data_IF_538273373797
#
_entry.id   IF_538273373797
#
_cell.length_a   1.000
_cell.length_b   1.000
_cell.length_c   1.000
_cell.angle_alpha   90.00
_cell.angle_beta   90.00
_cell.angle_gamma   90.00
#
_symmetry.space_group_name_H-M   'P 1'
#
loop_
_entity.id
_entity.type
_entity.pdbx_description
1 polymer ?
#
# COMPACT_ATOMS: atom_id res chain seq x y z
N UNK A 1 -1.52 -20.70 6.20
CA UNK A 1 -2.83 -19.65 6.46
C UNK A 1 -1.86 -18.87 5.53
N UNK A 2 -3.12 -18.79 4.90
CA UNK A 2 -3.01 -17.36 3.71
C UNK A 2 -4.20 -15.96 4.28
N UNK A 3 -3.92 -14.71 4.89
CA UNK A 3 -5.20 -14.22 4.81
C UNK A 3 -6.21 -13.42 3.40
N UNK A 4 -7.11 -13.61 2.83
CA UNK A 4 -7.68 -13.27 2.13
C UNK A 4 -8.62 -11.95 2.43
N UNK A 5 -8.39 -10.93 1.18
CA UNK A 5 -9.88 -9.91 1.39
C UNK A 5 -8.92 -8.76 1.95
N UNK A 6 -7.58 -9.19 1.94
CA UNK A 6 -6.64 -7.41 2.21
C UNK A 6 -6.38 -6.30 0.92
N UNK A 7 -6.89 -5.21 1.22
CA UNK A 7 -6.66 -4.25 -0.11
C UNK A 7 -5.09 -3.88 0.02
N UNK A 8 -4.23 -3.22 -0.91
CA UNK A 8 -3.26 -2.80 -0.56
C UNK A 8 -2.62 -1.85 0.26
N UNK A 9 -1.71 -1.93 1.18
CA UNK A 9 -1.42 -1.06 2.02
C UNK A 9 -1.99 -1.62 3.43
N UNK A 10 -2.97 -2.96 3.50
CA UNK A 10 -3.07 -3.56 4.58
C UNK A 10 -2.66 -5.13 4.87
N UNK A 11 -2.26 -5.30 6.31
CA UNK A 11 -1.55 -6.61 6.24
C UNK A 11 -1.62 -6.90 8.11
N UNK A 12 -0.98 -8.01 8.52
CA UNK A 12 -0.49 -8.29 9.81
C UNK A 12 1.23 -8.35 10.02
N UNK A 13 1.54 -8.02 11.20
CA UNK A 13 2.78 -8.08 11.62
C UNK A 13 2.75 -9.17 12.60
N UNK A 14 3.57 -10.38 12.58
CA UNK A 14 3.49 -11.33 13.32
C UNK A 14 4.91 -10.90 14.64
N UNK A 15 4.85 -11.12 15.59
CA UNK A 15 6.16 -11.14 16.30
C UNK A 15 5.71 -11.60 17.98
N UNK A 16 6.65 -13.02 17.46
CA UNK A 16 6.16 -13.99 18.89
C UNK A 16 4.92 -14.45 18.47
N UNK A 17 4.36 -14.29 19.39
CA UNK A 17 2.83 -14.69 19.85
C UNK A 17 1.94 -13.68 19.64
N UNK A 18 2.35 -12.06 19.16
CA UNK A 18 1.60 -11.14 19.04
C UNK A 18 0.64 -11.20 17.46
N UNK A 19 0.18 -10.92 17.34
CA UNK A 19 -0.48 -10.38 16.22
C UNK A 19 -1.34 -9.03 15.96
N UNK A 20 -0.54 -8.13 15.16
CA UNK A 20 -0.43 -6.34 14.73
C UNK A 20 -1.38 -6.44 13.66
N UNK A 21 -2.33 -5.90 13.54
CA UNK A 21 -3.05 -5.90 12.14
C UNK A 21 -2.38 -4.05 11.97
N UNK A 22 -2.06 -3.82 11.06
CA UNK A 22 -1.37 -2.34 10.45
C UNK A 22 -2.06 -2.02 8.93
N UNK A 23 -2.57 -0.97 8.70
CA UNK A 23 -2.89 -0.06 7.50
C UNK A 23 -1.95 0.83 7.48
N UNK A 24 -1.45 0.81 5.68
CA UNK A 24 -0.36 2.03 5.44
C UNK A 24 -1.38 2.49 4.53
N UNK A 25 -2.00 4.15 4.46
CA UNK A 25 -2.55 4.75 3.85
C UNK A 25 -1.71 6.04 3.22
N UNK A 26 -0.95 5.47 1.89
CA UNK A 26 0.47 5.94 1.78
C UNK A 26 0.22 7.44 0.47
N UNK A 27 0.29 8.47 1.59
CA UNK A 27 -0.36 9.47 0.42
C UNK A 27 0.09 9.42 -0.74
N UNK A 28 -0.93 9.56 -2.04
CA UNK A 28 -0.31 9.09 -3.65
C UNK A 28 0.07 10.57 -3.69
N UNK A 29 -0.76 11.61 -3.65
CA UNK A 29 -0.53 12.95 -4.27
C UNK A 29 0.97 13.32 -3.92
N UNK A 30 2.08 12.47 -3.58
CA UNK A 30 3.12 13.12 -3.10
C UNK A 30 4.35 13.08 -4.08
N UNK A 31 5.33 13.60 -4.48
CA UNK A 31 6.27 13.34 -5.14
C UNK A 31 6.50 12.48 -4.95
N UNK A 32 7.19 11.59 -3.47
CA UNK A 32 7.59 10.45 -3.44
C UNK A 32 6.65 9.16 -3.98
N UNK A 33 5.27 9.49 -4.00
CA UNK A 33 4.60 8.33 -4.47
C UNK A 33 5.00 8.24 -6.32
N UNK A 34 5.20 9.33 -6.62
CA UNK A 34 5.15 9.81 -7.83
C UNK A 34 6.51 9.11 -8.39
N UNK A 35 7.12 8.89 -7.45
CA UNK A 35 8.69 8.47 -8.15
C UNK A 35 8.99 6.94 -7.79
N UNK A 36 8.39 6.16 -6.49
CA UNK A 36 8.23 5.73 -6.39
C UNK A 36 7.15 4.23 -6.49
N UNK A 37 6.56 4.30 -7.04
CA UNK A 37 5.09 3.70 -7.72
C UNK A 37 5.55 3.22 -8.58
N UNK A 38 4.77 1.60 -8.63
CA UNK A 38 5.34 0.81 -10.10
C UNK A 38 3.78 0.52 -11.32
N UNK A 39 3.05 1.46 -10.84
CA UNK A 39 1.97 1.56 -11.43
C UNK A 39 2.05 2.96 -12.28
N UNK A 40 2.35 2.83 -13.52
CA UNK A 40 2.67 3.99 -14.30
C UNK A 40 1.18 4.61 -14.15
N UNK A 41 -0.22 4.20 -14.92
CA UNK A 41 -1.22 4.75 -14.54
C UNK A 41 -1.58 5.77 -13.45
N UNK A 42 -0.93 5.46 -12.71
CA UNK A 42 -1.35 6.16 -11.11
C UNK A 42 -1.00 7.31 -11.38
N UNK A 43 0.12 7.80 -12.07
CA UNK A 43 0.55 9.29 -12.22
C UNK A 43 1.04 9.79 -13.76
N UNK A 44 0.16 8.62 -14.77
CA UNK A 44 0.55 9.61 -15.82
C UNK A 44 -0.44 10.40 -16.15
N UNK A 45 0.28 11.88 -16.67
CA UNK A 45 -0.69 13.08 -17.24
C UNK A 45 -1.48 13.15 -18.05
N UNK A 46 -2.07 11.36 -18.95
CA UNK A 46 -2.94 11.78 -19.58
C UNK A 46 -4.44 11.01 -19.44
N UNK A 47 -5.04 11.83 -17.87
CA UNK A 47 -5.87 11.44 -17.36
C UNK A 47 -6.76 13.68 -17.24
N UNK A 48 -6.85 14.10 -17.80
CA UNK A 48 -7.58 15.19 -18.12
C UNK A 48 -8.50 15.17 -19.29
#
# INVERSE_FOLDING_TARGET
KYVTHTEAGEGLIFYGNVVLPFVDRFPKDTELYRVMTTKPEEVSESGK
#
